data_IF_705433836227
#
_entry.id   IF_705433836227
#
_cell.length_a   1.000
_cell.length_b   1.000
_cell.length_c   1.000
_cell.angle_alpha   90.00
_cell.angle_beta   90.00
_cell.angle_gamma   90.00
#
_symmetry.space_group_name_H-M   'P 1'
#
loop_
_entity.id
_entity.type
_entity.pdbx_description
1 polymer ?
#
# COMPACT_ATOMS: atom_id res chain seq x y z
N UNK A 1 50.16 -10.49 15.36
CA UNK A 1 48.61 -11.21 15.27
C UNK A 1 48.12 -10.26 15.38
N UNK A 2 46.94 -9.35 14.25
CA UNK A 2 45.32 -9.17 14.84
C UNK A 2 44.85 -9.59 14.93
N UNK A 3 44.23 -9.38 16.36
CA UNK A 3 42.96 -10.47 17.17
C UNK A 3 42.03 -10.24 16.11
N UNK A 4 41.20 -10.79 15.63
CA UNK A 4 40.07 -10.29 14.38
C UNK A 4 39.10 -10.81 15.81
N UNK A 5 38.39 -9.74 16.48
CA UNK A 5 37.43 -9.87 16.67
C UNK A 5 35.97 -10.06 15.95
N UNK A 6 35.57 -11.37 15.92
CA UNK A 6 34.68 -11.46 15.75
C UNK A 6 33.46 -10.95 16.10
N UNK A 7 33.24 -10.07 14.95
CA UNK A 7 31.81 -9.43 15.08
C UNK A 7 30.33 -10.29 15.23
N UNK A 8 30.26 -10.24 16.55
CA UNK A 8 28.79 -10.98 17.25
C UNK A 8 27.81 -10.22 16.29
N UNK A 9 27.58 -10.51 14.94
CA UNK A 9 26.10 -10.43 14.39
C UNK A 9 25.18 -11.41 15.11
N UNK A 10 24.12 -10.49 15.46
CA UNK A 10 23.10 -10.89 16.12
C UNK A 10 22.25 -11.56 15.61
N UNK A 11 21.55 -12.90 15.29
CA UNK A 11 20.37 -13.41 14.11
C UNK A 11 19.12 -13.20 14.69
N UNK A 12 18.69 -11.67 14.06
CA UNK A 12 17.76 -11.33 14.26
C UNK A 12 16.19 -12.06 14.11
N UNK A 13 16.34 -12.87 13.00
CA UNK A 13 15.43 -13.64 12.60
C UNK A 13 14.83 -14.93 13.60
N UNK A 14 16.06 -15.60 14.38
CA UNK A 14 15.96 -16.40 15.84
C UNK A 14 15.18 -15.38 16.55
N UNK A 15 15.60 -14.25 16.86
CA UNK A 15 15.27 -13.35 17.82
C UNK A 15 13.52 -13.46 17.78
N UNK A 16 13.15 -12.70 16.35
CA UNK A 16 12.22 -12.22 16.06
C UNK A 16 11.11 -13.72 16.56
N UNK A 17 11.25 -14.40 16.23
CA UNK A 17 10.61 -15.98 16.37
C UNK A 17 10.06 -16.09 18.01
N UNK A 18 11.16 -15.58 18.76
CA UNK A 18 11.33 -15.59 19.86
C UNK A 18 10.18 -14.94 20.47
N UNK A 19 10.41 -13.95 19.72
CA UNK A 19 9.35 -12.21 20.20
C UNK A 19 7.95 -12.57 19.79
N UNK A 20 7.53 -13.48 18.71
CA UNK A 20 6.21 -13.58 18.33
C UNK A 20 5.93 -14.78 19.18
N UNK A 21 6.31 -15.83 19.81
CA UNK A 21 5.92 -16.40 20.60
C UNK A 21 5.61 -15.66 21.78
N UNK A 22 6.35 -14.85 22.34
CA UNK A 22 6.23 -14.01 23.62
C UNK A 22 5.00 -12.72 23.01
N UNK A 23 4.72 -12.59 22.28
CA UNK A 23 3.58 -11.66 21.67
C UNK A 23 2.59 -12.19 21.96
N UNK A 24 2.53 -13.67 21.61
CA UNK A 24 1.33 -14.82 22.06
C UNK A 24 0.26 -15.04 20.55
N UNK A 25 -0.57 -15.15 20.77
CA UNK A 25 -1.65 -15.65 19.55
C UNK A 25 -2.05 -14.94 18.37
N UNK A 26 -1.46 -15.30 16.98
CA UNK A 26 -1.73 -14.59 15.79
C UNK A 26 -0.46 -14.09 15.03
N UNK A 27 0.96 -13.59 16.30
CA UNK A 27 2.35 -13.49 16.03
C UNK A 27 3.13 -14.31 15.16
N UNK A 28 3.38 -13.86 14.05
CA UNK A 28 4.84 -14.93 13.62
C UNK A 28 5.76 -14.31 13.42
N UNK A 29 6.75 -14.95 12.96
CA UNK A 29 7.68 -13.81 11.97
C UNK A 29 8.47 -14.93 10.63
N UNK A 30 8.69 -14.01 10.04
CA UNK A 30 9.76 -14.24 8.88
C UNK A 30 10.88 -13.72 8.24
N UNK A 31 11.65 -14.07 7.32
CA UNK A 31 12.73 -13.13 7.26
C UNK A 31 12.99 -11.77 6.62
N UNK A 32 13.23 -11.38 6.58
CA UNK A 32 13.68 -10.01 6.14
C UNK A 32 14.18 -9.89 5.08
N UNK A 33 14.69 -8.53 4.36
CA UNK A 33 15.39 -8.56 3.54
C UNK A 33 16.29 -8.69 2.62
N UNK A 34 17.39 -8.35 4.18
CA UNK A 34 18.67 -8.29 4.35
C UNK A 34 19.34 -9.67 4.55
N UNK A 35 20.46 -9.82 3.89
CA UNK A 35 21.15 -10.77 3.65
C UNK A 35 21.86 -11.44 5.44
N UNK A 36 22.15 -12.65 5.77
CA UNK A 36 22.96 -13.23 6.65
C UNK A 36 21.90 -13.07 8.30
N UNK A 37 20.24 -12.85 7.89
CA UNK A 37 19.53 -12.75 8.83
C UNK A 37 19.48 -11.91 9.87
N UNK A 38 19.85 -10.53 9.37
CA UNK A 38 20.28 -8.85 9.72
C UNK A 38 18.58 -8.30 10.22
N UNK A 39 17.78 -8.68 9.46
CA UNK A 39 16.40 -8.52 10.16
C UNK A 39 15.63 -9.32 9.92
N UNK A 40 13.85 -9.20 10.33
CA UNK A 40 12.88 -9.76 10.09
C UNK A 40 12.17 -9.49 10.07
N UNK A 41 10.46 -9.65 9.82
CA UNK A 41 9.73 -9.18 9.99
C UNK A 41 8.65 -10.11 11.23
N UNK A 42 7.93 -9.23 12.13
CA UNK A 42 6.85 -9.86 13.16
C UNK A 42 5.57 -9.24 12.40
N UNK A 43 4.87 -10.60 11.88
CA UNK A 43 3.60 -10.55 11.51
C UNK A 43 2.28 -10.93 12.45
N UNK A 44 1.98 -9.75 12.23
CA UNK A 44 0.48 -9.78 13.94
C UNK A 44 -0.60 -9.68 13.21
N UNK A 45 -1.81 -10.16 14.26
CA UNK A 45 -3.18 -10.12 14.18
C UNK A 45 -3.70 -8.47 13.35
N UNK A 46 -4.76 -8.63 12.55
CA UNK A 46 -5.47 -7.72 11.90
C UNK A 46 -4.21 -6.90 10.77
N UNK A 47 -3.42 -7.65 10.26
CA UNK A 47 -2.16 -7.51 9.38
C UNK A 47 -1.18 -6.60 9.65
N UNK A 48 -1.02 -6.18 11.14
CA UNK A 48 0.11 -5.65 11.27
C UNK A 48 1.08 -5.80 11.27
N UNK A 49 2.04 -5.01 10.74
CA UNK A 49 3.61 -5.64 10.73
C UNK A 49 4.74 -5.20 10.70
N UNK A 50 5.56 -5.52 11.68
CA UNK A 50 6.83 -4.86 12.36
C UNK A 50 7.91 -5.32 11.52
N UNK A 51 9.12 -4.36 11.14
CA UNK A 51 10.48 -4.62 10.88
C UNK A 51 11.38 -4.40 11.60
N UNK A 52 12.20 -5.91 12.28
CA UNK A 52 13.29 -5.29 13.29
C UNK A 52 14.24 -5.77 12.26
N UNK A 53 15.23 -4.63 12.61
CA UNK A 53 16.45 -4.81 12.40
C UNK A 53 17.78 -4.55 12.79
N UNK A 54 18.69 -4.90 12.89
CA UNK A 54 20.15 -4.81 13.58
C UNK A 54 20.75 -3.69 12.53
N UNK A 55 21.10 -2.34 12.75
CA UNK A 55 21.34 -1.04 12.32
C UNK A 55 22.98 -1.23 12.51
N UNK A 56 23.77 -2.09 11.75
CA UNK A 56 24.99 -2.31 11.77
C UNK A 56 25.81 -1.49 11.68
N UNK A 57 25.59 0.42 11.10
CA UNK A 57 25.87 1.20 10.59
C UNK A 57 26.01 2.12 11.83
N UNK A 58 24.61 1.98 12.10
CA UNK A 58 24.36 3.46 13.33
C UNK A 58 24.68 2.79 14.78
N UNK A 59 24.28 2.14 14.77
CA UNK A 59 24.58 0.78 16.43
C UNK A 59 24.79 -0.67 16.56
N UNK A 60 26.32 -1.32 16.93
CA UNK A 60 26.35 -2.21 17.05
C UNK A 60 25.28 -3.34 18.26
N UNK A 61 24.84 -2.43 19.22
CA UNK A 61 24.00 -2.84 20.44
C UNK A 61 22.76 -2.76 20.62
N UNK A 62 22.38 -2.14 19.21
CA UNK A 62 20.68 -1.88 19.52
C UNK A 62 19.93 -2.50 18.44
N UNK A 63 18.72 -2.64 18.29
CA UNK A 63 18.28 -3.24 17.09
C UNK A 63 16.76 -2.05 16.99
N UNK A 64 16.82 -1.46 15.84
CA UNK A 64 15.22 -0.88 15.59
C UNK A 64 14.14 -1.86 15.19
N UNK A 65 13.36 -1.63 15.47
CA UNK A 65 11.66 -2.15 15.60
C UNK A 65 10.53 -0.99 14.99
N UNK A 66 10.20 -1.47 13.97
CA UNK A 66 9.03 0.01 13.17
C UNK A 66 8.19 -0.70 12.63
N UNK A 67 7.09 -0.10 12.66
CA UNK A 67 5.65 -0.66 11.70
C UNK A 67 6.10 -0.89 10.51
N UNK A 68 5.84 -1.78 9.70
CA UNK A 68 6.40 -1.68 7.99
C UNK A 68 4.99 -1.73 7.43
N UNK A 69 4.31 -0.97 6.56
CA UNK A 69 3.15 -1.18 6.12
C UNK A 69 2.93 -2.19 4.65
N UNK A 70 4.76 -1.94 3.90
CA UNK A 70 4.60 -2.65 2.99
C UNK A 70 3.20 -2.48 1.81
N UNK A 71 2.16 -3.15 0.97
CA UNK A 71 1.55 -2.42 0.14
C UNK A 71 0.77 -1.26 0.56
N UNK A 72 0.59 -1.18 2.07
CA UNK A 72 0.10 -0.33 2.45
C UNK A 72 0.18 0.96 2.43
N UNK A 73 1.67 1.07 2.19
CA UNK A 73 2.17 2.57 2.85
C UNK A 73 1.59 3.80 1.73
N UNK A 74 1.08 3.00 0.34
CA UNK A 74 0.49 4.45 -0.88
C UNK A 74 -0.94 4.26 0.09
N UNK A 75 -1.54 3.64 0.81
CA UNK A 75 -2.59 4.14 1.61
C UNK A 75 -2.30 4.92 3.02
N UNK A 76 -1.05 4.73 3.58
CA UNK A 76 -0.96 5.78 5.08
C UNK A 76 -1.67 7.19 4.85
N UNK A 77 -2.08 7.57 6.00
CA UNK A 77 -1.91 8.66 6.22
C UNK A 77 -1.02 9.83 6.40
N UNK A 78 -0.94 11.09 5.51
CA UNK A 78 -0.07 11.70 5.17
C UNK A 78 0.97 11.78 6.50
N UNK A 79 0.21 12.48 7.80
CA UNK A 79 0.71 13.00 8.66
C UNK A 79 1.07 11.66 9.79
N UNK A 80 0.27 10.47 9.57
CA UNK A 80 0.71 9.17 10.86
C UNK A 80 2.01 8.58 10.73
N UNK A 81 1.92 8.76 11.91
CA UNK A 81 3.97 7.57 12.13
C UNK A 81 3.69 6.29 12.27
N UNK A 82 4.04 5.27 11.45
CA UNK A 82 4.16 3.80 12.48
C UNK A 82 5.19 3.38 13.62
N UNK A 83 5.70 4.45 13.87
CA UNK A 83 5.96 4.59 15.20
C UNK A 83 7.42 3.85 14.88
N UNK A 84 8.45 3.91 15.87
CA UNK A 84 10.22 3.21 15.95
C UNK A 84 10.52 3.08 17.21
N UNK A 85 11.05 2.21 17.56
CA UNK A 85 11.46 1.87 19.18
C UNK A 85 12.92 1.48 18.94
N UNK A 86 14.18 1.36 19.82
CA UNK A 86 15.34 0.91 19.87
C UNK A 86 15.25 0.56 20.89
N UNK A 87 15.89 -1.52 20.69
CA UNK A 87 15.76 -1.91 22.07
C UNK A 87 17.51 -2.69 22.35
N UNK A 88 17.75 -2.62 23.14
CA UNK A 88 19.18 -3.14 23.18
C UNK A 88 19.05 -4.58 22.89
N UNK A 89 19.68 -5.29 22.25
CA UNK A 89 20.68 -6.41 21.79
C UNK A 89 20.35 -7.92 23.07
N UNK A 90 20.48 -7.02 23.98
CA UNK A 90 20.67 -7.94 25.68
C UNK A 90 19.32 -7.95 26.05
N UNK A 91 17.99 -7.38 25.63
CA UNK A 91 16.75 -7.73 26.35
C UNK A 91 16.38 -9.41 25.72
N UNK A 92 15.95 -9.79 26.86
CA UNK A 92 14.95 -11.09 26.34
C UNK A 92 13.76 -11.03 25.42
N UNK A 93 13.55 -11.77 24.97
CA UNK A 93 12.49 -11.97 24.17
C UNK A 93 10.65 -11.24 24.66
N UNK A 94 10.85 -11.65 25.71
CA UNK A 94 9.32 -11.24 26.49
C UNK A 94 9.71 -9.69 26.85
N UNK A 95 11.10 -9.36 27.20
CA UNK A 95 11.28 -7.65 27.37
C UNK A 95 11.11 -6.80 25.79
N UNK A 96 11.19 -7.32 24.98
CA UNK A 96 11.20 -6.88 23.83
C UNK A 96 9.53 -7.09 23.26
N UNK A 97 8.69 -7.93 23.22
CA UNK A 97 7.69 -7.61 23.12
C UNK A 97 6.95 -7.13 23.93
N UNK A 98 7.34 -6.80 25.91
CA UNK A 98 6.65 -6.06 26.09
C UNK A 98 7.21 -4.50 25.82
N UNK A 99 8.14 -4.39 25.20
CA UNK A 99 7.82 -2.97 24.52
C UNK A 99 7.45 -2.91 23.54
N UNK A 100 7.18 -3.76 22.45
CA UNK A 100 6.66 -3.46 21.43
C UNK A 100 5.15 -3.20 21.72
N UNK A 101 4.58 -4.28 22.52
CA UNK A 101 3.08 -4.35 23.20
C UNK A 101 2.65 -2.60 23.83
N UNK A 102 3.44 -1.95 23.99
CA UNK A 102 3.37 -1.05 25.35
C UNK A 102 3.98 0.45 24.39
N UNK A 103 4.74 0.00 23.63
CA UNK A 103 5.41 1.56 23.19
C UNK A 103 4.84 1.57 21.57
N UNK A 104 5.32 0.48 20.41
CA UNK A 104 4.91 0.89 19.46
C UNK A 104 3.51 0.30 18.59
N UNK A 105 2.73 -0.78 19.09
CA UNK A 105 1.20 -1.43 19.05
C UNK A 105 0.29 -0.15 19.40
N UNK A 106 0.54 0.54 20.28
CA UNK A 106 -0.65 1.56 20.19
C UNK A 106 -0.68 2.65 19.26
N UNK A 107 1.31 3.05 18.74
CA UNK A 107 0.78 3.98 17.47
C UNK A 107 0.77 2.89 16.20
N UNK A 108 1.40 2.19 15.42
CA UNK A 108 1.46 1.30 14.53
C UNK A 108 0.29 0.64 14.53
N UNK A 109 -1.06 0.02 15.12
CA UNK A 109 -1.82 -0.45 15.12
C UNK A 109 -3.41 0.60 14.57
N UNK A 110 -3.27 1.89 14.64
CA UNK A 110 -4.45 2.67 14.21
C UNK A 110 -4.00 2.99 13.13
N UNK A 111 -2.96 3.17 12.61
CA UNK A 111 -2.12 3.64 11.53
C UNK A 111 -2.43 2.31 10.14
N UNK A 112 -2.16 0.99 10.60
CA UNK A 112 -2.56 0.00 9.81
C UNK A 112 -3.95 -0.54 9.45
N UNK A 113 -4.63 -0.03 10.80
CA UNK A 113 -6.33 0.00 10.07
C UNK A 113 -7.03 1.20 9.36
N UNK A 114 -6.60 2.21 9.42
CA UNK A 114 -6.98 3.35 8.64
C UNK A 114 -6.27 3.42 7.48
N UNK A 115 -5.24 2.49 6.83
CA UNK A 115 -4.59 2.06 5.73
C UNK A 115 -5.03 0.98 4.85
N UNK A 116 -5.71 0.17 6.35
CA UNK A 116 -6.96 -0.76 4.99
C UNK A 116 -7.80 -0.61 4.81
N UNK A 117 -8.63 0.22 5.86
CA UNK A 117 -10.12 0.95 5.37
C UNK A 117 -9.87 1.92 3.73
N UNK A 118 -8.53 2.86 3.88
CA UNK A 118 -8.69 3.31 2.70
C UNK A 118 -8.35 2.89 1.00
N UNK A 119 -7.95 1.30 1.89
CA UNK A 119 -6.92 0.36 0.25
C UNK A 119 -8.51 -0.12 0.22
N UNK A 120 -9.48 -0.44 1.52
CA UNK A 120 -10.94 -1.11 0.92
C UNK A 120 -11.35 -0.13 0.06
N UNK A 121 -11.36 1.21 0.39
CA UNK A 121 -12.54 1.88 -0.17
C UNK A 121 -12.21 2.49 -1.30
N UNK A 122 -10.33 2.54 -1.80
CA UNK A 122 -9.82 2.78 -3.04
C UNK A 122 -10.58 1.75 -4.03
N UNK A 123 -10.73 0.46 -3.59
CA UNK A 123 -10.48 -0.77 -4.19
C UNK A 123 -12.11 -0.97 -4.46
N UNK A 124 -12.98 -0.23 -3.65
CA UNK A 124 -14.12 -0.73 -4.00
C UNK A 124 -14.53 0.81 -5.03
N UNK A 125 -13.90 1.70 -5.02
CA UNK A 125 -14.11 2.81 -6.24
C UNK A 125 -13.75 2.28 -7.40
N UNK A 126 -12.29 1.96 -7.20
CA UNK A 126 -11.62 1.14 -8.95
C UNK A 126 -12.84 0.13 -9.22
N UNK A 127 -13.69 -0.83 -8.27
CA UNK A 127 -14.85 -1.47 -9.05
C UNK A 127 -15.30 -1.03 -9.57
N UNK A 128 -16.31 0.06 -8.96
CA UNK A 128 -17.28 0.78 -9.10
C UNK A 128 -17.08 1.83 -10.47
N UNK A 129 -16.17 2.36 -10.72
CA UNK A 129 -15.42 2.89 -12.01
C UNK A 129 -15.29 2.06 -13.20
N UNK A 130 -14.49 0.85 -12.96
CA UNK A 130 -14.56 0.26 -13.58
C UNK A 130 -15.90 -0.51 -14.38
N UNK A 131 -16.68 -0.60 -13.64
CA UNK A 131 -18.04 -1.28 -13.76
C UNK A 131 -18.69 0.16 -14.81
N UNK A 132 -18.33 1.21 -14.39
CA UNK A 132 -18.87 2.47 -15.26
C UNK A 132 -18.74 2.32 -16.36
N UNK A 133 -17.05 1.93 -16.94
CA UNK A 133 -16.63 2.29 -17.83
C UNK A 133 -16.82 1.12 -19.29
N UNK A 134 -17.02 -0.25 -18.24
CA UNK A 134 -17.82 -1.18 -19.44
C UNK A 134 -19.43 -0.71 -19.69
N UNK A 135 -20.29 -0.44 -18.52
CA UNK A 135 -21.74 0.22 -19.10
C UNK A 135 -21.44 1.34 -20.41
N UNK A 136 -20.50 2.37 -20.02
CA UNK A 136 -20.18 3.39 -21.19
C UNK A 136 -19.57 2.84 -22.71
N UNK A 137 -18.70 1.74 -22.30
CA UNK A 137 -18.23 0.95 -23.45
C UNK A 137 -19.17 0.08 -24.26
N UNK A 138 -20.49 -0.03 -23.65
CA UNK A 138 -21.57 -1.30 -24.09
C UNK A 138 -22.89 -0.26 -24.61
N UNK A 139 -22.54 1.21 -24.23
CA UNK A 139 -23.55 1.87 -24.71
C UNK A 139 -22.92 2.76 -26.45
N UNK A 140 -21.87 3.08 -25.97
CA UNK A 140 -20.93 3.51 -27.39
C UNK A 140 -20.60 2.42 -28.34
N UNK A 141 -21.04 1.46 -28.50
CA UNK A 141 -21.01 -0.46 -29.17
C UNK A 141 -19.44 -0.97 -29.30
N UNK A 142 -19.86 -1.97 -29.50
CA UNK A 142 -18.34 -2.93 -29.25
C UNK A 142 -16.85 -2.50 -30.11
N UNK A 143 -16.88 -1.58 -30.94
CA UNK A 143 -15.49 -1.16 -31.30
C UNK A 143 -14.97 -0.16 -30.11
N UNK A 144 -15.78 0.19 -29.29
CA UNK A 144 -15.17 0.87 -28.48
C UNK A 144 -14.52 -0.02 -27.35
N UNK A 145 -13.15 0.92 -27.22
CA UNK A 145 -11.92 0.25 -26.39
C UNK A 145 -12.00 1.09 -24.56
N UNK A 146 -11.81 0.02 -23.90
CA UNK A 146 -11.51 0.56 -22.58
C UNK A 146 -10.17 0.91 -22.21
N UNK A 147 -9.60 1.83 -21.82
CA UNK A 147 -7.92 1.71 -20.97
C UNK A 147 -8.30 1.55 -18.99
N UNK A 148 -7.74 -0.05 -19.04
CA UNK A 148 -7.94 -0.10 -17.75
C UNK A 148 -7.18 0.68 -16.53
N UNK A 149 -5.91 1.46 -17.19
CA UNK A 149 -5.06 1.85 -16.41
C UNK A 149 -5.72 3.90 -15.94
N UNK A 150 -6.50 4.02 -17.33
CA UNK A 150 -7.28 5.25 -17.22
C UNK A 150 -8.73 5.47 -17.07
N UNK A 151 -9.28 4.70 -16.92
CA UNK A 151 -10.89 4.29 -16.57
C UNK A 151 -11.15 5.05 -17.74
N UNK A 152 -10.90 5.12 -19.23
CA UNK A 152 -10.76 6.05 -20.27
C UNK A 152 -11.47 4.66 -21.42
N UNK A 153 -13.08 5.28 -22.06
CA UNK A 153 -13.53 4.72 -22.98
C UNK A 153 -13.21 5.61 -24.32
N UNK A 154 -12.95 4.77 -24.94
CA UNK A 154 -12.34 5.28 -26.84
C UNK A 154 -13.13 4.55 -28.05
N UNK A 155 -13.76 5.67 -28.34
CA UNK A 155 -14.53 5.00 -29.60
C UNK A 155 -14.15 6.45 -30.66
N UNK A 156 -13.59 5.40 -32.10
CA UNK A 156 -12.98 6.58 -33.33
C UNK A 156 -12.37 5.78 -34.05
N UNK A 157 -11.81 6.47 -35.20
CA UNK A 157 -11.19 6.22 -36.42
C UNK A 157 -10.44 7.61 -37.01
N UNK A 158 -9.77 7.95 -37.92
CA UNK A 158 -9.36 8.80 -38.95
C UNK A 158 -10.42 10.49 -38.28
N UNK A 159 -11.07 10.13 -38.75
CA UNK A 159 -12.10 11.12 -39.25
C UNK A 159 -13.17 11.43 -38.39
N UNK A 160 -12.84 11.52 -37.05
CA UNK A 160 -13.31 11.69 -35.82
C UNK A 160 -13.31 10.32 -34.76
N UNK A 161 -12.73 11.00 -32.88
CA UNK A 161 -13.06 10.05 -32.14
C UNK A 161 -13.65 10.68 -30.91
N UNK A 162 -14.15 9.82 -30.37
CA UNK A 162 -15.01 10.30 -28.96
C UNK A 162 -14.29 9.67 -27.88
N UNK A 163 -13.81 10.43 -26.90
CA UNK A 163 -13.33 9.83 -25.18
C UNK A 163 -14.22 10.19 -24.78
N UNK A 164 -14.46 9.26 -23.76
CA UNK A 164 -14.89 9.30 -22.30
C UNK A 164 -14.09 9.33 -21.06
N UNK A 165 -14.03 9.82 -20.13
CA UNK A 165 -13.16 9.96 -19.21
C UNK A 165 -13.90 9.77 -17.85
N UNK A 166 -13.75 8.72 -16.82
CA UNK A 166 -14.74 8.35 -15.61
C UNK A 166 -13.64 9.27 -14.73
N UNK A 167 -13.91 10.60 -14.11
CA UNK A 167 -13.12 11.20 -12.86
C UNK A 167 -13.61 10.11 -11.36
N UNK A 168 -12.43 9.72 -11.07
CA UNK A 168 -12.49 8.49 -9.85
C UNK A 168 -12.76 9.45 -8.62
N UNK A 169 -12.65 10.68 -8.84
CA UNK A 169 -12.67 11.73 -7.41
C UNK A 169 -13.52 12.31 -7.19
N UNK A 170 -14.63 12.78 -8.59
CA UNK A 170 -15.84 12.70 -8.03
C UNK A 170 -16.67 12.66 -8.43
N UNK A 171 -16.56 11.03 -9.39
CA UNK A 171 -17.79 10.19 -10.30
C UNK A 171 -18.13 11.00 -11.20
N UNK A 172 -17.53 12.12 -11.72
CA UNK A 172 -17.99 12.99 -12.84
C UNK A 172 -17.32 12.42 -14.12
N UNK A 173 -18.44 12.29 -15.37
CA UNK A 173 -17.88 11.88 -16.56
C UNK A 173 -17.59 13.11 -17.21
N UNK A 174 -16.17 12.89 -18.29
CA UNK A 174 -16.01 14.36 -19.06
C UNK A 174 -16.06 13.29 -20.33
N UNK A 175 -16.58 13.50 -21.00
CA UNK A 175 -16.72 13.28 -22.86
C UNK A 175 -15.97 14.61 -23.60
N UNK A 176 -15.09 13.97 -24.51
CA UNK A 176 -14.59 14.52 -25.39
C UNK A 176 -14.74 14.19 -26.98
N UNK A 177 -15.44 15.42 -27.72
CA UNK A 177 -15.45 14.58 -29.21
C UNK A 177 -15.07 15.22 -30.26
N UNK A 178 -14.13 14.73 -30.87
CA UNK A 178 -13.71 15.50 -31.77
C UNK A 178 -14.31 14.69 -33.34
N UNK A 179 -15.34 15.92 -34.27
CA UNK A 179 -16.07 15.82 -35.28
C UNK A 179 -16.00 16.43 -36.04
N UNK A 180 -16.46 16.69 -37.75
CA UNK A 180 -16.81 17.62 -38.48
C UNK A 180 -17.95 18.79 -37.88
N UNK A 181 -17.19 20.05 -38.86
CA UNK A 181 -17.82 21.27 -38.33
C UNK A 181 -19.47 20.93 -38.39
N UNK A 182 -19.91 20.32 -39.76
CA UNK A 182 -21.59 19.80 -40.08
C UNK A 182 -22.04 19.12 -38.56
N UNK A 183 -21.28 17.88 -38.02
CA UNK A 183 -21.77 17.33 -36.83
C UNK A 183 -21.96 17.93 -35.47
N UNK A 184 -20.57 18.78 -35.79
CA UNK A 184 -20.77 19.88 -34.54
C UNK A 184 -21.86 20.41 -33.72
N UNK A 185 -23.00 20.82 -34.87
CA UNK A 185 -24.02 21.75 -34.50
C UNK A 185 -24.96 20.50 -34.14
N UNK A 186 -25.03 19.63 -34.64
CA UNK A 186 -25.92 18.26 -34.66
C UNK A 186 -25.91 17.50 -32.89
N UNK A 187 -24.63 17.41 -32.67
CA UNK A 187 -24.62 16.96 -31.25
C UNK A 187 -24.64 17.92 -30.27
N UNK A 188 -24.44 19.63 -30.45
CA UNK A 188 -24.34 20.65 -29.34
C UNK A 188 -25.79 20.86 -29.25
N UNK A 189 -26.57 20.46 -30.39
CA UNK A 189 -28.32 20.24 -30.09
C UNK A 189 -28.92 19.42 -29.47
N UNK A 190 -27.62 17.80 -29.00
CA UNK A 190 -28.40 16.66 -28.71
C UNK A 190 -28.07 16.69 -27.69
N UNK A 191 -27.24 17.30 -27.40
CA UNK A 191 -26.68 17.89 -25.36
C UNK A 191 -27.04 18.66 -24.80
N UNK A 192 -27.51 19.84 -25.78
CA UNK A 192 -28.47 20.84 -24.94
C UNK A 192 -29.98 20.68 -24.58
N UNK A 193 -30.60 19.90 -25.02
CA UNK A 193 -32.10 19.15 -24.82
C UNK A 193 -31.63 18.05 -23.79
N UNK A 194 -30.96 17.73 -23.27
CA UNK A 194 -30.93 16.96 -21.59
C UNK A 194 -30.74 17.75 -20.64
#
# INVERSE_FOLDING_TARGET
MILMMTETRVDVFAIAKDVAVELGDGWSASEGHWSHAQDAYLDGPDGVRLHMAQNHYTSKTHMSISGALGELHHFKPYDASTGDINVSIKKTPKQVAGDITRRLLPVAAPVFAEAQKRKRAHEENEARIAALAEEIRAAMGQDAKVSERDHEVTLGGWNGHTRVSVDPRYGSVKFKIETTPELAVLLAKAIGQL
#
